data_IF_668344995717
#
_entry.id   IF_668344995717
#
_cell.length_a   1.000
_cell.length_b   1.000
_cell.length_c   1.000
_cell.angle_alpha   90.00
_cell.angle_beta   90.00
_cell.angle_gamma   90.00
#
_symmetry.space_group_name_H-M   'P 1'
#
loop_
_entity.id
_entity.type
_entity.pdbx_description
1 polymer ?
#
# COMPACT_ATOMS: atom_id res chain seq x y z
N UNK A 1 6.04 15.03 4.45
CA UNK A 1 7.27 14.63 4.65
C UNK A 1 7.98 14.16 5.63
N UNK A 2 7.73 14.50 6.93
CA UNK A 2 7.94 14.79 7.89
C UNK A 2 7.77 12.99 8.51
N UNK A 3 6.77 12.55 7.92
CA UNK A 3 6.85 11.16 8.68
C UNK A 3 7.55 10.05 7.95
N UNK A 4 7.98 10.04 6.68
CA UNK A 4 8.42 9.30 6.10
C UNK A 4 10.21 9.64 6.30
N UNK A 5 10.65 11.15 6.39
CA UNK A 5 11.77 11.43 6.81
C UNK A 5 12.60 10.65 8.54
N UNK A 6 11.30 10.72 9.49
CA UNK A 6 11.47 10.55 10.81
C UNK A 6 11.51 8.23 10.51
N UNK A 7 10.41 7.85 9.53
CA UNK A 7 10.68 6.49 9.62
C UNK A 7 12.05 6.12 8.95
N UNK A 8 12.40 6.75 8.04
CA UNK A 8 13.66 6.36 7.08
C UNK A 8 14.90 6.61 8.20
N UNK A 9 14.66 7.84 9.26
CA UNK A 9 15.55 7.68 10.33
C UNK A 9 15.63 6.96 11.34
N UNK A 10 14.34 5.96 11.90
CA UNK A 10 14.83 4.98 12.29
C UNK A 10 14.67 3.78 12.31
N UNK A 11 14.59 3.39 10.77
CA UNK A 11 14.87 2.58 9.72
C UNK A 11 15.65 2.67 8.54
N UNK A 12 17.15 3.20 8.56
CA UNK A 12 17.90 3.43 7.52
C UNK A 12 18.14 2.16 6.65
N UNK A 13 18.19 0.85 7.22
CA UNK A 13 18.15 -0.37 6.20
C UNK A 13 16.82 -0.85 5.77
N UNK A 14 15.96 -0.15 6.00
CA UNK A 14 14.78 -0.41 5.30
C UNK A 14 14.07 0.37 3.61
N UNK A 15 14.90 -0.60 2.76
CA UNK A 15 14.27 0.40 0.94
C UNK A 15 12.76 0.67 0.90
N UNK A 16 12.58 1.50 0.86
CA UNK A 16 11.51 2.13 0.63
C UNK A 16 11.16 2.91 -0.68
N UNK A 17 10.30 2.14 -1.54
CA UNK A 17 9.86 3.09 -3.19
C UNK A 17 8.48 3.37 -2.76
N UNK A 18 8.07 4.12 -3.49
CA UNK A 18 7.52 5.11 -3.87
C UNK A 18 7.01 4.87 -5.26
N UNK A 19 5.27 4.64 -5.48
CA UNK A 19 5.01 4.89 -7.04
C UNK A 19 3.57 5.65 -6.84
N UNK A 20 3.22 6.07 -8.00
CA UNK A 20 2.32 6.70 -8.30
C UNK A 20 0.99 5.30 -8.50
N UNK A 21 -0.22 6.08 -7.64
CA UNK A 21 -0.71 4.80 -7.98
C UNK A 21 -1.92 5.07 -9.25
N UNK A 22 -1.50 5.96 -10.06
CA UNK A 22 -2.81 6.44 -11.30
C UNK A 22 -3.98 6.50 -11.07
N UNK A 23 -4.42 6.66 -9.87
CA UNK A 23 -6.21 6.80 -10.10
C UNK A 23 -6.58 5.72 -10.36
N UNK A 24 -5.94 4.48 -10.55
CA UNK A 24 -6.18 3.06 -10.37
C UNK A 24 -7.41 2.34 -9.03
N UNK A 25 -6.83 2.63 -8.04
CA UNK A 25 -6.69 2.52 -7.04
C UNK A 25 -7.61 3.68 -5.77
N UNK A 26 -8.69 3.06 -5.25
CA UNK A 26 -9.27 3.99 -4.15
C UNK A 26 -9.06 3.63 -2.45
N UNK A 27 -9.07 2.18 -2.12
CA UNK A 27 -8.74 1.49 -1.20
C UNK A 27 -7.57 1.20 -1.21
N UNK A 28 -7.21 1.14 0.09
CA UNK A 28 -6.01 0.52 1.02
C UNK A 28 -5.74 -1.00 0.92
N UNK A 29 -4.66 -1.09 0.46
CA UNK A 29 -3.88 -2.92 0.53
C UNK A 29 -2.74 -2.98 1.31
N UNK A 30 -2.59 -3.76 2.04
CA UNK A 30 -0.90 -4.38 3.01
C UNK A 30 -0.80 -5.75 2.45
N UNK A 31 0.55 -5.37 1.65
CA UNK A 31 0.75 -6.41 1.09
C UNK A 31 2.32 -7.63 1.63
N UNK A 32 2.39 -8.65 2.26
CA UNK A 32 3.36 -8.65 2.42
C UNK A 32 3.95 -9.90 1.96
N UNK A 33 5.20 -10.44 1.46
CA UNK A 33 6.05 -11.20 0.80
C UNK A 33 5.35 -11.86 -0.27
N UNK A 34 5.55 -10.52 -1.00
CA UNK A 34 4.61 -10.37 -2.65
C UNK A 34 5.38 -11.30 -3.46
N UNK A 35 4.38 -12.15 -4.37
CA UNK A 35 5.44 -13.42 -4.95
C UNK A 35 5.82 -14.58 -4.45
N UNK A 36 5.48 -14.97 -2.81
CA UNK A 36 6.45 -16.11 -2.29
C UNK A 36 4.86 -16.82 -1.66
N UNK A 37 5.53 -17.78 -1.48
CA UNK A 37 4.15 -18.87 -0.67
C UNK A 37 3.42 -18.58 0.49
N UNK A 38 4.13 -17.45 1.30
CA UNK A 38 3.57 -16.98 2.21
C UNK A 38 3.23 -15.32 2.29
N UNK A 39 3.10 -15.59 1.28
CA UNK A 39 2.25 -14.03 0.40
C UNK A 39 0.43 -13.98 1.33
N UNK A 40 0.64 -12.55 1.55
CA UNK A 40 -0.97 -12.21 2.74
C UNK A 40 -1.07 -10.72 2.04
N UNK A 41 -2.11 -10.69 1.74
CA UNK A 41 -3.20 -9.24 1.55
C UNK A 41 -4.36 -9.19 2.66
N UNK A 42 -4.24 -7.99 3.11
CA UNK A 42 -4.98 -7.80 3.71
C UNK A 42 -5.72 -6.06 3.03
N UNK A 43 -7.03 -6.17 3.10
CA UNK A 43 -7.53 -5.13 2.86
C UNK A 43 -8.13 -4.07 4.02
N UNK A 44 -7.45 -2.69 4.20
CA UNK A 44 -7.72 -1.64 4.89
C UNK A 44 -8.85 -0.99 4.37
N UNK A 45 -9.92 -1.43 4.66
CA UNK A 45 -11.11 -0.95 4.70
C UNK A 45 -11.36 0.54 4.50
N UNK A 46 -12.86 1.02 4.26
CA UNK A 46 -12.82 2.57 3.82
C UNK A 46 -12.23 3.63 4.02
N UNK A 47 -11.66 4.01 2.95
CA UNK A 47 -11.05 5.67 3.22
C UNK A 47 -12.04 6.44 3.74
N UNK A 48 -11.87 7.19 5.22
CA UNK A 48 -12.58 8.00 5.60
C UNK A 48 -13.07 8.91 5.31
N UNK A 49 -13.99 9.36 4.31
CA UNK A 49 -14.38 11.00 3.79
C UNK A 49 -15.56 10.83 4.36
N UNK A 50 -16.24 9.68 5.22
CA UNK A 50 -17.42 10.23 5.95
C UNK A 50 -17.35 9.48 7.57
N UNK A 51 -16.22 8.63 7.70
CA UNK A 51 -16.22 7.69 8.91
C UNK A 51 -14.97 8.60 9.99
N UNK A 52 -15.29 9.73 10.67
CA UNK A 52 -14.80 10.49 11.77
C UNK A 52 -13.76 10.06 12.02
N UNK A 53 -12.77 9.82 11.47
CA UNK A 53 -11.33 9.65 12.07
C UNK A 53 -10.90 8.19 12.79
N UNK A 54 -12.27 6.98 12.49
CA UNK A 54 -12.06 5.60 13.35
C UNK A 54 -11.49 4.66 12.51
N UNK A 55 -10.29 3.85 12.94
CA UNK A 55 -9.24 2.87 12.22
C UNK A 55 -10.77 1.98 11.39
N UNK A 56 -10.26 1.76 10.32
CA UNK A 56 -11.22 0.85 9.13
C UNK A 56 -10.14 -0.25 9.61
N UNK A 57 -10.96 -1.48 9.69
CA UNK A 57 -10.73 -3.04 9.81
C UNK A 57 -9.65 -2.96 8.69
N UNK A 58 -8.54 -3.79 9.25
CA UNK A 58 -7.66 -4.63 8.81
C UNK A 58 -7.83 -6.15 8.33
N UNK A 59 -8.56 -6.50 7.46
CA UNK A 59 -8.78 -7.62 7.12
C UNK A 59 -8.38 -8.39 6.23
N UNK A 60 -8.08 -9.58 6.54
CA UNK A 60 -7.02 -10.98 5.56
C UNK A 60 -7.73 -11.16 3.86
N UNK A 61 -7.69 -10.72 3.41
CA UNK A 61 -8.38 -11.15 2.32
C UNK A 61 -7.70 -12.93 1.51
N UNK A 62 -8.28 -13.81 1.91
CA UNK A 62 -8.54 -15.37 1.23
C UNK A 62 -8.01 -15.38 0.18
N UNK A 63 -8.62 -14.68 -1.04
CA UNK A 63 -9.13 -14.80 -2.46
C UNK A 63 -7.90 -13.82 -3.02
N UNK A 64 -6.29 -14.19 -2.62
CA UNK A 64 -5.14 -13.00 -3.52
C UNK A 64 -5.04 -13.11 -4.40
N UNK A 65 -5.36 -13.87 -5.01
CA UNK A 65 -5.19 -14.40 -6.72
C UNK A 65 -5.80 -13.14 -7.80
N UNK A 66 -7.48 -12.43 -6.76
CA UNK A 66 -7.86 -11.38 -7.53
C UNK A 66 -7.29 -9.90 -7.73
N UNK A 67 -5.98 -10.10 -6.63
CA UNK A 67 -5.70 -8.61 -6.25
C UNK A 67 -3.99 -9.03 -6.86
N UNK A 68 -3.66 -10.09 -8.00
CA UNK A 68 -2.51 -10.04 -8.00
C UNK A 68 -1.91 -9.45 -9.48
N UNK A 69 -2.98 -9.27 -10.35
CA UNK A 69 -3.16 -8.32 -11.61
C UNK A 69 -3.51 -6.82 -11.57
N UNK A 70 -3.70 -6.64 -10.64
CA UNK A 70 -3.89 -4.90 -9.99
C UNK A 70 -2.62 -4.66 -9.25
N UNK A 71 -1.93 -5.51 -8.33
CA UNK A 71 -0.41 -5.14 -7.51
C UNK A 71 0.23 -5.26 -9.12
N UNK A 72 0.99 -6.16 -9.80
CA UNK A 72 1.55 -6.24 -11.20
C UNK A 72 1.64 -5.22 -11.44
N UNK A 73 0.05 -4.66 -12.10
CA UNK A 73 -0.50 -3.00 -12.75
C UNK A 73 0.53 -2.02 -12.03
N UNK A 74 0.49 -1.83 -10.71
CA UNK A 74 0.58 -0.78 -9.69
C UNK A 74 2.51 -1.02 -9.64
N UNK A 75 2.81 -1.79 -9.84
CA UNK A 75 4.18 -2.24 -9.65
C UNK A 75 5.13 -1.38 -11.30
N UNK A 76 4.15 -1.74 -12.02
CA UNK A 76 4.77 -1.03 -13.62
C UNK A 76 4.77 0.42 -13.20
N UNK A 77 4.37 1.17 -12.13
CA UNK A 77 4.10 2.48 -12.49
C UNK A 77 5.78 3.19 -11.96
N UNK A 78 4.97 4.37 -12.65
CA UNK A 78 6.25 5.52 -12.58
C UNK A 78 6.31 5.80 -10.97
N UNK A 79 7.60 6.32 -10.62
CA UNK A 79 7.77 6.39 -9.32
C UNK A 79 7.04 8.17 -9.02
N UNK A 80 6.42 8.08 -7.72
CA UNK A 80 6.01 8.79 -7.52
C UNK A 80 7.00 10.32 -7.23
N UNK A 81 7.05 10.94 -7.96
CA UNK A 81 7.67 12.40 -8.30
C UNK A 81 6.61 13.23 -7.26
N UNK A 82 7.33 13.68 -6.06
CA UNK A 82 7.18 15.12 -5.21
C UNK A 82 7.18 16.30 -6.01
N UNK A 83 6.12 16.77 -6.54
CA UNK A 83 6.08 18.37 -7.40
C UNK A 83 6.24 18.61 -6.03
N UNK A 84 6.98 20.23 -5.29
CA UNK A 84 6.89 20.77 -4.57
C UNK A 84 6.05 22.24 -5.30
#
# INVERSE_FOLDING_TARGET
MLEYDDFAKEYPNRGITLKTSGGIFHDRYIILDDGTKSEKVYHCGASSKDAGNRVTTITEVPEREAYRAIIEGLLKNVPLKWEQ
#
